data_IF_271135272486
#
_entry.id   IF_271135272486
#
_cell.length_a   1.000
_cell.length_b   1.000
_cell.length_c   1.000
_cell.angle_alpha   90.00
_cell.angle_beta   90.00
_cell.angle_gamma   90.00
#
_symmetry.space_group_name_H-M   'P 1'
#
loop_
_entity.id
_entity.type
_entity.pdbx_description
1 polymer ?
#
# COMPACT_ATOMS: atom_id res chain seq x y z
N UNK A 1 39.57 -8.56 -0.96
CA UNK A 1 38.06 -7.91 -0.06
C UNK A 1 37.05 -7.23 -1.32
N UNK A 2 36.21 -8.29 -1.63
CA UNK A 2 35.43 -8.22 -2.50
C UNK A 2 34.04 -8.48 -2.41
N UNK A 3 32.86 -7.60 -1.69
CA UNK A 3 31.78 -8.21 -1.64
C UNK A 3 30.96 -6.72 -1.98
N UNK A 4 31.01 -6.42 -3.47
CA UNK A 4 29.89 -5.98 -3.60
C UNK A 4 28.80 -4.58 -3.49
N UNK A 5 29.50 -3.74 -3.75
CA UNK A 5 28.18 -2.43 -3.80
C UNK A 5 27.31 -2.51 -4.98
N UNK A 6 26.24 -3.52 -4.89
CA UNK A 6 25.84 -3.46 -5.79
C UNK A 6 24.00 -4.00 -5.42
N UNK A 7 23.24 -3.72 -4.82
CA UNK A 7 21.81 -3.37 -4.74
C UNK A 7 21.20 -2.42 -5.31
N UNK A 8 21.55 -1.79 -6.45
CA UNK A 8 21.37 -0.83 -7.42
C UNK A 8 19.37 -1.36 -7.22
N UNK A 9 18.48 -0.17 -6.97
CA UNK A 9 17.24 -0.72 -6.71
C UNK A 9 16.25 -1.57 -7.60
N UNK A 10 15.99 -2.80 -7.33
CA UNK A 10 14.83 -3.46 -8.51
C UNK A 10 13.76 -2.51 -8.83
N UNK A 11 14.29 -1.46 -10.09
CA UNK A 11 13.31 -0.86 -10.77
C UNK A 11 11.76 -1.61 -11.46
N UNK A 12 11.60 -2.77 -10.99
CA UNK A 12 10.45 -3.58 -11.39
C UNK A 12 10.55 -4.35 -9.92
N UNK A 13 10.84 -4.37 -8.95
CA UNK A 13 9.81 -5.59 -7.56
C UNK A 13 8.87 -5.01 -7.73
N UNK A 14 8.50 -6.25 -6.46
CA UNK A 14 7.11 -6.03 -5.89
C UNK A 14 6.96 -4.60 -5.36
N UNK A 15 8.22 -4.08 -4.12
CA UNK A 15 8.06 -2.84 -4.13
C UNK A 15 7.50 -1.97 -5.00
N UNK A 16 7.87 -1.24 -6.14
CA UNK A 16 7.40 -0.55 -6.96
C UNK A 16 5.81 -0.27 -6.61
N UNK A 17 4.72 -1.34 -6.49
CA UNK A 17 3.65 -1.88 -6.04
C UNK A 17 2.81 -0.88 -4.92
N UNK A 18 3.98 -0.79 -3.94
CA UNK A 18 3.67 -0.03 -2.69
C UNK A 18 4.54 1.13 -2.90
N UNK A 19 4.92 1.32 -3.55
CA UNK A 19 5.21 2.94 -4.16
C UNK A 19 3.92 3.11 -4.82
N UNK A 20 3.46 2.72 -5.96
CA UNK A 20 2.01 3.21 -6.15
C UNK A 20 0.78 3.07 -5.70
N UNK A 21 0.61 2.52 -4.61
CA UNK A 21 -0.51 2.11 -3.27
C UNK A 21 -0.82 3.64 -3.24
N UNK A 22 0.79 3.56 -2.13
CA UNK A 22 0.70 4.98 -1.47
C UNK A 22 0.68 6.67 -2.37
N UNK A 23 0.97 6.20 -3.89
CA UNK A 23 0.70 7.49 -4.24
C UNK A 23 -1.19 7.97 -5.12
N UNK A 24 -1.24 6.44 -4.78
CA UNK A 24 -2.77 6.34 -4.64
C UNK A 24 -3.64 6.82 -3.55
N UNK A 25 -2.91 6.21 -2.98
CA UNK A 25 -3.33 7.10 -1.10
C UNK A 25 -3.62 7.83 -0.94
N UNK A 26 -2.31 8.49 -1.53
CA UNK A 26 -2.57 9.89 -1.32
C UNK A 26 -3.04 11.06 -2.00
N UNK A 27 -3.91 10.73 -3.36
CA UNK A 27 -4.51 11.55 -3.98
C UNK A 27 -5.48 11.40 -3.36
N UNK A 28 -5.92 10.14 -3.02
CA UNK A 28 -7.63 10.09 -2.29
C UNK A 28 -8.07 9.91 -1.29
N UNK A 29 -7.41 10.81 -0.55
CA UNK A 29 -7.08 11.30 0.85
C UNK A 29 -7.26 12.48 0.73
N UNK A 30 -6.52 13.17 -0.65
CA UNK A 30 -7.01 14.81 -1.13
C UNK A 30 -8.21 15.23 -1.22
N UNK A 31 -8.62 14.46 -2.05
CA UNK A 31 -10.15 14.51 -2.19
C UNK A 31 -11.19 13.84 -1.43
N UNK A 32 -10.83 12.94 -0.76
CA UNK A 32 -11.96 12.51 0.13
C UNK A 32 -12.44 13.53 1.48
N UNK A 33 -13.85 13.43 1.24
CA UNK A 33 -14.73 13.49 3.19
C UNK A 33 -13.69 13.21 4.22
N UNK A 34 -14.33 13.70 5.42
CA UNK A 34 -13.55 13.62 6.49
C UNK A 34 -13.55 12.30 7.23
N UNK A 35 -14.57 11.79 6.70
CA UNK A 35 -14.46 10.17 7.44
C UNK A 35 -13.93 9.04 6.62
N UNK A 36 -13.67 9.39 5.34
CA UNK A 36 -12.93 8.45 4.49
C UNK A 36 -11.58 8.87 4.48
N UNK A 37 -11.10 10.27 4.57
CA UNK A 37 -9.99 10.80 4.89
C UNK A 37 -9.03 10.17 5.89
N UNK A 38 -9.63 10.05 7.15
CA UNK A 38 -9.15 9.40 8.63
C UNK A 38 -8.78 8.05 8.31
N UNK A 39 -9.31 7.65 7.73
CA UNK A 39 -9.00 5.78 7.13
C UNK A 39 -8.18 5.58 6.14
N UNK A 40 -8.35 6.31 5.28
CA UNK A 40 -7.00 6.82 4.35
C UNK A 40 -5.85 7.13 5.03
N UNK A 41 -5.61 7.86 5.71
CA UNK A 41 -4.44 8.21 6.36
C UNK A 41 -3.93 7.42 6.84
N UNK A 42 -4.68 6.23 8.04
CA UNK A 42 -4.33 5.66 9.11
C UNK A 42 -3.94 4.04 7.89
N UNK A 43 -4.57 3.86 6.27
CA UNK A 43 -4.09 2.71 6.20
C UNK A 43 -2.27 3.47 5.13
N UNK A 44 -2.80 4.55 4.78
CA UNK A 44 -1.31 5.10 3.73
C UNK A 44 0.08 4.95 4.96
N UNK A 45 0.09 5.11 6.27
CA UNK A 45 0.77 4.92 7.04
C UNK A 45 1.20 3.68 7.45
N UNK A 46 0.10 2.92 7.54
CA UNK A 46 -0.02 1.19 7.45
C UNK A 46 1.17 0.74 6.13
N UNK A 47 0.88 1.31 5.38
CA UNK A 47 1.60 0.82 3.75
C UNK A 47 2.98 1.30 4.09
N UNK A 48 3.39 2.60 4.50
CA UNK A 48 4.26 3.07 4.60
C UNK A 48 5.10 2.52 5.71
N UNK A 49 4.54 2.08 6.79
CA UNK A 49 5.51 1.51 8.05
C UNK A 49 6.01 -0.01 7.23
N UNK A 50 5.64 -0.90 6.55
CA UNK A 50 5.51 -1.98 5.33
C UNK A 50 6.47 -1.96 4.56
N UNK A 51 6.63 -0.58 4.22
CA UNK A 51 8.16 -0.43 2.64
C UNK A 51 8.78 0.38 3.82
N UNK A 52 9.42 1.09 5.06
CA UNK A 52 10.47 1.12 5.67
C UNK A 52 10.97 0.37 6.39
N UNK A 53 10.24 -0.66 6.81
CA UNK A 53 10.29 -1.84 7.63
C UNK A 53 10.56 -1.56 8.91
N UNK A 54 9.94 -0.27 9.47
CA UNK A 54 9.98 0.50 10.81
C UNK A 54 8.21 0.28 11.36
N UNK A 55 8.18 -0.69 11.61
CA UNK A 55 6.94 -1.46 11.98
C UNK A 55 6.82 -1.14 13.01
N UNK A 56 5.54 -0.73 13.88
CA UNK A 56 4.99 -0.46 14.80
C UNK A 56 4.45 -1.34 15.96
N UNK A 57 4.24 -2.48 15.30
CA UNK A 57 3.71 -4.04 16.07
C UNK A 57 5.14 -4.42 16.40
N UNK A 58 4.87 -5.13 17.38
CA UNK A 58 6.27 -5.67 17.98
C UNK A 58 6.00 -7.27 17.65
N UNK A 59 4.96 -7.78 16.60
CA UNK A 59 5.30 -9.07 16.15
C UNK A 59 4.35 -9.18 14.68
N UNK A 60 5.00 -8.79 13.77
CA UNK A 60 4.22 -8.15 12.59
C UNK A 60 4.33 -9.49 11.99
N UNK A 61 2.66 -10.10 11.30
CA UNK A 61 2.91 -10.97 10.29
C UNK A 61 3.45 -11.12 8.94
N UNK A 62 3.86 -11.64 8.04
CA UNK A 62 4.39 -11.64 6.55
C UNK A 62 3.73 -10.61 6.04
N UNK A 63 4.28 -9.46 4.95
CA UNK A 63 3.85 -8.62 4.68
C UNK A 63 3.09 -8.48 3.57
N UNK A 64 3.45 -9.77 2.72
CA UNK A 64 1.65 -10.14 2.11
C UNK A 64 0.25 -10.23 2.58
N UNK A 65 0.58 -10.44 3.78
CA UNK A 65 -0.70 -10.91 4.59
C UNK A 65 -1.08 -9.31 4.93
N UNK A 66 -0.01 -9.20 5.23
CA UNK A 66 -1.10 -7.29 5.87
C UNK A 66 -1.21 -6.67 4.83
N UNK A 67 -0.56 -6.73 3.64
CA UNK A 67 -0.88 -6.04 2.11
C UNK A 67 -2.74 -6.60 1.99
N UNK A 68 -2.80 -7.99 2.09
CA UNK A 68 -3.89 -8.40 2.12
C UNK A 68 -4.67 -7.45 2.64
N UNK A 69 -4.78 -7.41 4.17
CA UNK A 69 -5.45 -6.88 5.01
C UNK A 69 -5.91 -5.29 4.48
N UNK A 70 -4.64 -4.85 3.94
CA UNK A 70 -5.12 -3.17 3.60
C UNK A 70 -5.83 -3.48 2.28
N UNK A 71 -5.37 -4.24 1.38
CA UNK A 71 -6.45 -4.39 0.10
C UNK A 71 -8.03 -4.32 0.09
N UNK A 72 -8.49 -5.67 1.40
CA UNK A 72 -9.70 -5.80 1.73
C UNK A 72 -10.04 -4.61 2.64
N UNK A 73 -9.63 -3.50 3.62
CA UNK A 73 -9.94 -2.28 3.84
C UNK A 73 -10.25 -1.23 2.68
N UNK A 74 -8.93 -1.38 1.82
CA UNK A 74 -9.60 -0.61 0.49
C UNK A 74 -10.98 -0.94 -0.31
N UNK A 75 -11.38 -1.92 -0.18
CA UNK A 75 -12.66 -2.34 -1.22
C UNK A 75 -13.89 -2.22 -0.17
N UNK A 76 -13.78 -1.74 1.03
CA UNK A 76 -14.79 -2.16 1.81
C UNK A 76 -14.87 -0.29 1.59
N UNK A 77 -13.67 0.44 1.85
CA UNK A 77 -13.98 1.89 1.62
C UNK A 77 -14.23 2.46 0.18
N UNK A 78 -13.67 1.81 -0.90
CA UNK A 78 -14.06 1.94 -1.98
C UNK A 78 -15.86 2.12 -2.10
N UNK A 79 -16.40 1.63 -1.29
CA UNK A 79 -18.15 1.09 -1.63
C UNK A 79 -18.78 2.32 -0.84
N UNK A 80 -17.59 3.08 0.53
CA UNK A 80 -18.15 4.21 1.14
C UNK A 80 -17.96 5.63 0.18
N UNK A 81 -16.83 5.43 -0.31
CA UNK A 81 -16.55 6.39 -1.53
C UNK A 81 -17.43 6.46 -2.48
N UNK A 82 -16.92 8.48 -3.10
CA UNK A 82 -17.76 8.70 -4.36
C UNK A 82 -16.49 9.17 -5.61
N UNK A 83 -16.82 9.17 -6.57
CA UNK A 83 -16.06 9.99 -7.68
C UNK A 83 -14.88 9.63 -7.32
N UNK A 84 -13.76 10.67 -8.07
CA UNK A 84 -12.64 10.13 -8.05
C UNK A 84 -11.70 9.74 -7.22
N UNK A 85 -12.27 9.96 -6.04
CA UNK A 85 -11.81 9.06 -4.41
C UNK A 85 -11.79 7.51 -4.60
N UNK A 86 -12.83 7.09 -4.92
CA UNK A 86 -13.25 5.58 -5.34
C UNK A 86 -12.35 5.33 -6.30
N UNK A 87 -12.27 5.60 -7.44
CA UNK A 87 -10.83 5.22 -8.92
C UNK A 87 -10.03 5.35 -7.83
N UNK A 88 -9.10 6.38 -7.38
CA UNK A 88 -7.70 6.32 -6.52
C UNK A 88 -7.91 4.95 -5.28
N UNK A 89 -8.58 4.80 -5.00
CA UNK A 89 -8.86 3.49 -3.70
C UNK A 89 -8.79 2.42 -4.75
N UNK A 90 -9.63 2.03 -5.09
CA UNK A 90 -9.31 0.74 -6.51
C UNK A 90 -8.36 0.58 -6.79
N UNK A 91 -7.91 1.71 -7.36
CA UNK A 91 -6.44 1.43 -7.94
C UNK A 91 -5.16 1.33 -7.07
N UNK A 92 -5.24 1.85 -5.60
CA UNK A 92 -4.65 1.93 -5.06
C UNK A 92 -4.66 -0.26 -4.62
N UNK A 93 -6.01 -0.76 -4.14
CA UNK A 93 -5.94 -1.88 -3.53
C UNK A 93 -5.57 -3.18 -5.24
N UNK A 94 -5.93 -2.89 -6.31
CA UNK A 94 -5.57 -3.88 -7.40
C UNK A 94 -4.18 -3.98 -7.22
N UNK A 95 -3.10 -2.24 -7.00
CA UNK A 95 -1.98 -2.66 -6.59
C UNK A 95 -1.24 -3.27 -5.50
N UNK A 96 -1.91 -3.48 -4.05
CA UNK A 96 -1.84 -3.99 -3.53
C UNK A 96 -1.72 -5.72 -3.30
N UNK A 97 -2.82 -6.17 -4.76
CA UNK A 97 -3.27 -7.52 -5.40
C UNK A 97 -1.64 -7.98 -6.24
N UNK A 98 -1.37 -6.68 -6.93
CA UNK A 98 -0.43 -7.16 -7.80
C UNK A 98 0.93 -7.37 -6.81
N UNK A 99 0.97 -6.97 -5.60
CA UNK A 99 1.88 -7.00 -4.98
C UNK A 99 1.90 -8.40 -4.44
N UNK A 100 0.90 -8.69 -3.72
CA UNK A 100 1.16 -10.11 -3.49
C UNK A 100 1.31 -11.19 -4.46
N UNK A 101 0.61 -11.14 -5.36
CA UNK A 101 0.67 -12.34 -6.32
C UNK A 101 2.50 -11.92 -7.21
N UNK A 102 2.80 -11.45 -6.94
CA UNK A 102 4.79 -11.03 -7.46
C UNK A 102 5.55 -11.60 -6.30
N UNK A 103 4.74 -11.06 -5.10
CA UNK A 103 5.40 -11.63 -3.74
C UNK A 103 5.25 -13.11 -3.26
N UNK A 104 4.54 -13.88 -3.95
CA UNK A 104 4.34 -15.60 -4.10
C UNK A 104 5.12 -16.45 -4.81
N UNK A 105 5.27 -15.78 -6.47
CA UNK A 105 6.37 -16.00 -7.26
C UNK A 105 7.56 -15.79 -6.97
#
# INVERSE_FOLDING_TARGET
MADDHGRTPSERGPEEHLKRVRERLQRATDGADRTVKSQLESLTAGVFEQQDGHLTQSEPGPKDERIAEIAEKLDGLAAEASGETTEHIRIARDRCLEYIDESDT
#
